data_IF_479891608515
#
_entry.id   IF_479891608515
#
_cell.length_a   1.000
_cell.length_b   1.000
_cell.length_c   1.000
_cell.angle_alpha   90.00
_cell.angle_beta   90.00
_cell.angle_gamma   90.00
#
_symmetry.space_group_name_H-M   'P 1'
#
loop_
_entity.id
_entity.type
_entity.pdbx_description
1 polymer ?
#
# COMPACT_ATOMS: atom_id res chain seq x y z
N UNK A 1 10.12 -15.66 39.76
CA UNK A 1 10.43 -16.22 38.62
C UNK A 1 10.69 -15.36 37.24
N UNK A 2 10.79 -13.98 37.13
CA UNK A 2 11.23 -13.37 35.97
C UNK A 2 12.55 -12.92 35.77
N UNK A 3 13.26 -12.73 36.69
CA UNK A 3 14.59 -12.06 36.65
C UNK A 3 15.80 -13.31 35.92
N UNK A 4 15.58 -14.59 36.21
CA UNK A 4 16.53 -15.21 36.05
C UNK A 4 16.53 -15.50 34.49
N UNK A 5 15.64 -15.13 33.67
CA UNK A 5 14.99 -15.54 31.86
C UNK A 5 16.10 -14.19 31.07
N UNK A 6 15.88 -13.49 31.51
CA UNK A 6 16.61 -11.78 30.93
C UNK A 6 17.91 -11.83 30.79
N UNK A 7 18.90 -12.61 31.44
CA UNK A 7 20.11 -12.82 32.14
C UNK A 7 21.05 -13.63 31.42
N UNK A 8 20.19 -14.70 30.30
CA UNK A 8 20.78 -16.08 29.84
C UNK A 8 20.59 -15.23 28.41
N UNK A 9 19.58 -14.33 28.05
CA UNK A 9 19.68 -13.66 26.73
C UNK A 9 20.41 -12.89 26.23
N UNK A 10 21.09 -11.95 27.44
CA UNK A 10 21.90 -10.90 27.39
C UNK A 10 23.39 -11.30 26.87
N UNK A 11 23.56 -12.72 27.50
CA UNK A 11 24.71 -13.30 27.47
C UNK A 11 25.25 -13.80 25.54
N UNK A 12 24.26 -14.62 25.65
CA UNK A 12 23.74 -15.13 23.62
C UNK A 12 24.21 -14.17 22.59
N UNK A 13 23.31 -12.85 23.26
CA UNK A 13 23.46 -11.99 22.31
C UNK A 13 24.89 -11.22 21.93
N UNK A 14 25.81 -11.14 23.21
CA UNK A 14 27.25 -10.49 23.53
C UNK A 14 27.89 -11.40 22.29
N UNK A 15 27.93 -12.77 22.30
CA UNK A 15 28.93 -14.29 21.47
C UNK A 15 28.66 -13.94 20.44
N UNK A 16 27.17 -13.30 20.13
CA UNK A 16 27.20 -13.52 18.42
C UNK A 16 27.46 -12.59 17.81
N UNK A 17 27.87 -10.93 18.31
CA UNK A 17 28.36 -10.13 18.26
C UNK A 17 29.56 -9.83 17.91
N UNK A 18 30.66 -10.64 19.24
CA UNK A 18 32.09 -10.50 18.62
C UNK A 18 32.87 -11.32 18.31
N UNK A 19 31.80 -12.76 17.53
CA UNK A 19 32.34 -13.67 17.06
C UNK A 19 32.34 -13.46 15.33
N UNK A 20 32.04 -12.46 14.73
CA UNK A 20 31.93 -12.22 13.24
C UNK A 20 32.67 -10.67 12.84
N UNK A 21 33.19 -10.77 13.89
CA UNK A 21 34.60 -9.37 13.44
C UNK A 21 36.42 -9.90 13.06
N UNK A 22 36.29 -11.24 13.66
CA UNK A 22 37.45 -12.06 13.38
C UNK A 22 37.56 -12.67 11.92
N UNK A 23 36.47 -12.69 10.68
CA UNK A 23 36.56 -13.74 9.95
C UNK A 23 36.64 -13.12 8.71
N UNK A 24 37.02 -11.59 8.73
CA UNK A 24 37.13 -10.70 7.15
C UNK A 24 38.77 -10.04 7.04
N UNK A 25 39.64 -10.03 7.93
CA UNK A 25 40.62 -9.86 7.71
C UNK A 25 42.21 -10.39 7.66
N UNK A 26 41.85 -11.82 6.77
CA UNK A 26 42.87 -12.91 6.13
C UNK A 26 42.26 -13.47 4.78
N UNK A 27 42.51 -12.41 3.60
CA UNK A 27 42.73 -12.83 2.28
C UNK A 27 42.83 -11.84 1.59
N UNK A 28 44.25 -11.16 2.15
CA UNK A 28 44.85 -10.69 1.33
C UNK A 28 46.63 -10.61 1.06
N UNK A 29 46.76 -11.84 0.56
CA UNK A 29 47.84 -12.42 -0.64
C UNK A 29 47.67 -13.72 -1.53
N UNK A 30 47.48 -12.75 -2.28
CA UNK A 30 47.89 -13.65 -3.45
C UNK A 30 48.29 -13.43 -4.88
N UNK A 31 48.87 -12.74 -5.26
CA UNK A 31 48.98 -11.94 -7.02
C UNK A 31 49.26 -13.34 -7.69
N UNK A 32 47.88 -12.93 -9.38
CA UNK A 32 47.84 -13.97 -10.33
C UNK A 32 47.79 -12.41 -11.16
N UNK A 33 48.82 -13.12 -12.48
CA UNK A 33 48.70 -11.99 -13.41
C UNK A 33 47.91 -11.69 -14.21
N UNK A 34 47.73 -10.39 -14.55
CA UNK A 34 47.07 -9.79 -15.90
C UNK A 34 47.37 -9.95 -17.48
N UNK A 35 45.96 -11.13 -17.29
CA UNK A 35 45.85 -11.51 -18.87
C UNK A 35 44.69 -10.71 -19.38
N UNK A 36 45.03 -9.90 -20.47
CA UNK A 36 43.66 -9.09 -21.88
C UNK A 36 42.33 -10.13 -22.09
N UNK A 37 41.07 -10.15 -21.71
CA UNK A 37 40.40 -9.97 -22.65
C UNK A 37 39.30 -8.61 -22.76
N UNK A 38 39.17 -8.13 -23.64
CA UNK A 38 38.54 -6.69 -23.89
C UNK A 38 36.69 -7.54 -23.93
N UNK A 39 36.21 -6.97 -22.96
CA UNK A 39 35.02 -7.04 -22.85
C UNK A 39 33.70 -5.63 -23.59
N UNK A 40 33.03 -5.57 -24.14
CA UNK A 40 32.60 -4.54 -24.58
C UNK A 40 31.57 -4.49 -23.53
N UNK A 41 31.72 -3.03 -22.63
CA UNK A 41 30.85 -2.56 -21.66
C UNK A 41 29.42 -2.21 -22.55
N UNK A 42 28.42 -3.04 -22.89
CA UNK A 42 27.03 -3.72 -23.59
C UNK A 42 27.13 -2.27 -22.27
N UNK A 43 26.74 -1.24 -22.46
CA UNK A 43 25.65 0.31 -22.14
C UNK A 43 24.14 -0.86 -21.52
N UNK A 44 23.21 -0.96 -20.21
CA UNK A 44 22.52 -1.45 -20.82
C UNK A 44 21.08 0.16 -20.81
N UNK A 45 20.68 -0.38 -22.26
CA UNK A 45 19.68 0.45 -22.79
C UNK A 45 18.23 0.47 -21.60
N UNK A 46 18.28 1.05 -20.79
CA UNK A 46 16.89 1.50 -20.17
C UNK A 46 16.27 1.66 -21.16
N UNK A 47 14.99 0.59 -21.67
CA UNK A 47 14.02 1.03 -22.81
C UNK A 47 13.19 1.99 -21.64
N UNK A 48 13.10 2.87 -22.00
CA UNK A 48 12.03 3.95 -21.72
C UNK A 48 11.14 3.33 -22.16
N UNK A 49 10.11 2.55 -21.15
CA UNK A 49 8.31 1.98 -21.56
C UNK A 49 7.87 2.87 -21.89
N UNK A 50 7.55 3.22 -23.07
CA UNK A 50 6.58 4.50 -23.50
C UNK A 50 5.13 4.27 -22.81
N UNK A 51 4.60 3.56 -22.22
CA UNK A 51 3.32 3.48 -21.61
C UNK A 51 3.26 4.58 -20.20
N UNK A 52 2.03 5.26 -20.78
CA UNK A 52 2.08 6.79 -19.53
C UNK A 52 1.15 6.50 -18.48
N UNK A 53 0.71 5.75 -18.59
CA UNK A 53 0.09 4.73 -16.95
C UNK A 53 -0.26 3.90 -16.51
N UNK A 54 1.54 3.36 -16.51
CA UNK A 54 1.97 2.47 -16.07
C UNK A 54 1.80 2.94 -14.21
N UNK A 55 2.19 4.40 -13.65
CA UNK A 55 2.65 4.67 -12.65
C UNK A 55 1.24 5.57 -12.33
N UNK A 56 -0.35 5.16 -12.82
CA UNK A 56 -1.50 5.65 -12.12
C UNK A 56 -1.48 5.30 -10.89
N UNK A 57 -2.11 6.25 -9.46
CA UNK A 57 -2.26 5.98 -8.09
C UNK A 57 -3.58 6.02 -7.47
N UNK A 58 -4.28 5.12 -6.78
CA UNK A 58 -5.37 5.82 -6.58
C UNK A 58 -5.36 5.71 -4.58
N UNK A 59 -6.24 6.38 -4.12
CA UNK A 59 -6.53 5.92 -2.89
C UNK A 59 -7.37 5.20 -2.34
N UNK A 60 -7.45 3.69 -1.55
CA UNK A 60 -8.02 3.11 -1.34
C UNK A 60 -8.65 2.90 0.77
N UNK A 61 -9.48 3.84 0.92
CA UNK A 61 -9.79 3.90 2.86
C UNK A 61 -10.83 2.28 3.07
N UNK A 62 -10.21 1.73 3.78
CA UNK A 62 -11.21 0.67 4.71
C UNK A 62 -11.61 1.58 6.03
N UNK A 63 -13.02 1.40 5.84
CA UNK A 63 -13.59 2.44 6.65
C UNK A 63 -13.44 1.67 7.84
N UNK A 64 -14.49 2.29 9.26
CA UNK A 64 -14.56 1.76 10.40
C UNK A 64 -15.06 0.59 10.75
N UNK A 65 -16.43 0.12 9.95
CA UNK A 65 -17.05 -0.89 10.00
C UNK A 65 -16.16 -2.05 9.26
N UNK A 66 -15.27 -1.69 8.46
CA UNK A 66 -14.71 -2.95 7.45
C UNK A 66 -13.39 -3.11 8.44
N UNK A 67 -12.93 -2.40 9.34
CA UNK A 67 -11.85 -2.29 10.37
C UNK A 67 -12.30 -3.14 11.50
N UNK A 68 -13.17 -2.91 12.06
CA UNK A 68 -14.69 -3.63 13.30
C UNK A 68 -14.31 -5.10 12.96
N UNK A 69 -14.81 -5.07 11.68
CA UNK A 69 -15.37 -6.44 11.07
C UNK A 69 -13.91 -7.41 10.77
N UNK A 70 -12.98 -6.86 11.03
CA UNK A 70 -11.25 -7.81 10.97
C UNK A 70 -11.51 -8.01 9.23
N UNK A 71 -11.98 -6.76 8.09
CA UNK A 71 -11.83 -6.96 6.66
C UNK A 71 -10.02 -6.35 5.77
N UNK A 72 -9.76 -5.59 6.86
CA UNK A 72 -8.69 -5.57 6.24
C UNK A 72 -7.93 -6.38 5.61
N UNK A 73 -7.51 -7.11 5.98
CA UNK A 73 -6.77 -8.10 4.74
C UNK A 73 -7.32 -9.00 3.94
N UNK A 74 -8.78 -9.41 4.00
CA UNK A 74 -9.60 -9.47 2.59
C UNK A 74 -9.44 -8.37 1.45
N UNK A 75 -9.39 -7.28 2.06
CA UNK A 75 -9.37 -6.02 1.05
C UNK A 75 -7.85 -5.92 0.59
N UNK A 76 -6.92 -6.33 1.18
CA UNK A 76 -5.70 -6.01 0.86
C UNK A 76 -5.46 -6.88 -0.11
N UNK A 77 -5.83 -8.51 0.38
CA UNK A 77 -5.60 -9.49 -0.54
C UNK A 77 -6.13 -9.01 -2.45
N UNK A 78 -7.66 -8.69 -2.15
CA UNK A 78 -8.06 -8.70 -3.30
C UNK A 78 -7.44 -7.41 -4.62
N UNK A 79 -6.79 -6.74 -3.79
CA UNK A 79 -5.71 -5.60 -4.98
C UNK A 79 -4.77 -6.18 -5.01
N UNK A 80 -3.87 -6.79 -3.71
CA UNK A 80 -2.59 -7.96 -4.09
C UNK A 80 -3.03 -8.71 -5.58
N UNK A 81 -3.62 -9.48 -5.54
CA UNK A 81 -4.17 -10.44 -6.63
C UNK A 81 -4.46 -10.20 -7.51
N UNK A 82 -5.43 -8.83 -7.64
CA UNK A 82 -5.05 -8.18 -9.18
C UNK A 82 -3.50 -7.85 -9.31
N UNK A 83 -2.72 -7.29 -9.19
CA UNK A 83 -1.47 -6.87 -9.59
C UNK A 83 -0.86 -5.85 -9.27
N UNK A 84 -1.94 -5.12 -8.26
CA UNK A 84 -1.12 -3.56 -8.05
C UNK A 84 -0.52 -3.66 -6.92
N UNK A 85 0.46 -2.57 -6.85
CA UNK A 85 1.69 -2.93 -5.92
C UNK A 85 1.48 -1.45 -5.05
N UNK A 86 1.40 -1.93 -3.88
CA UNK A 86 1.23 -1.17 -2.64
C UNK A 86 2.27 -0.48 -2.34
N UNK A 87 1.95 1.04 -2.30
CA UNK A 87 2.84 2.11 -2.02
C UNK A 87 2.71 3.15 -1.13
N UNK A 88 1.46 2.91 -0.30
CA UNK A 88 1.44 3.38 0.94
C UNK A 88 0.44 3.01 1.48
N UNK A 89 0.89 2.40 2.80
CA UNK A 89 -0.15 1.98 3.95
C UNK A 89 -0.16 2.23 5.18
N UNK A 90 -1.40 3.08 5.96
CA UNK A 90 -1.73 3.51 7.41
C UNK A 90 -2.98 3.36 8.26
N UNK A 91 -2.75 2.86 9.04
CA UNK A 91 -3.91 2.56 10.25
C UNK A 91 -3.72 4.26 11.12
N UNK A 92 -4.80 4.97 11.03
CA UNK A 92 -5.20 6.31 11.57
C UNK A 92 -6.27 6.19 12.37
N UNK A 93 -6.75 7.08 13.40
CA UNK A 93 -7.98 7.71 13.88
C UNK A 93 -8.03 8.58 13.22
N UNK A 94 -9.26 9.10 12.00
CA UNK A 94 -8.87 10.09 11.37
C UNK A 94 -9.43 11.85 12.10
N UNK A 95 -8.66 12.60 11.82
CA UNK A 95 -9.60 14.08 12.30
C UNK A 95 -10.34 14.61 11.67
N UNK A 96 -11.53 15.10 12.44
CA UNK A 96 -12.77 15.97 11.74
C UNK A 96 -11.97 16.58 10.20
N UNK A 97 -11.15 17.61 10.79
CA UNK A 97 -10.53 18.37 9.71
C UNK A 97 -10.11 17.97 8.24
N UNK A 98 -9.44 16.77 8.45
CA UNK A 98 -8.77 15.88 7.46
C UNK A 98 -10.59 15.24 6.71
N UNK A 99 -11.38 14.96 7.21
CA UNK A 99 -12.84 14.40 6.87
C UNK A 99 -13.18 15.81 5.87
N UNK A 100 -13.40 16.74 6.87
CA UNK A 100 -13.83 17.80 6.05
C UNK A 100 -13.49 18.22 4.88
N UNK A 101 -11.93 18.46 4.68
CA UNK A 101 -11.46 18.38 3.39
C UNK A 101 -11.62 17.58 2.38
N UNK A 102 -11.58 15.60 2.93
CA UNK A 102 -12.12 14.83 2.07
C UNK A 102 -13.45 15.04 1.24
N UNK A 103 -14.40 15.24 2.58
CA UNK A 103 -15.22 15.29 1.77
C UNK A 103 -16.38 16.09 1.49
N UNK A 104 -15.32 17.69 1.15
CA UNK A 104 -15.66 19.25 0.99
C UNK A 104 -17.08 19.33 -0.08
N UNK A 105 -17.56 18.17 -0.72
CA UNK A 105 -18.31 18.27 -1.90
C UNK A 105 -19.48 18.05 -1.37
N UNK A 106 -19.57 16.74 -0.35
CA UNK A 106 -21.01 16.68 0.49
C UNK A 106 -21.00 17.69 1.41
N UNK A 107 -20.81 18.57 1.82
CA UNK A 107 -20.79 19.09 2.77
C UNK A 107 -22.36 19.65 3.09
N UNK A 108 -22.97 20.06 1.78
CA UNK A 108 -24.34 20.57 2.05
C UNK A 108 -25.47 19.28 1.80
N UNK A 109 -24.84 18.13 1.57
CA UNK A 109 -25.80 17.08 1.88
C UNK A 109 -26.52 16.44 3.43
N UNK A 110 -27.71 15.97 3.41
CA UNK A 110 -28.43 16.29 4.73
C UNK A 110 -27.88 15.14 5.65
N UNK A 111 -26.84 13.74 4.93
CA UNK A 111 -26.19 12.46 5.45
C UNK A 111 -24.80 13.21 5.95
N UNK A 112 -24.17 14.07 5.74
CA UNK A 112 -23.01 14.38 6.11
C UNK A 112 -22.92 14.05 7.37
N UNK A 113 -23.26 15.13 8.31
CA UNK A 113 -22.93 14.85 10.13
C UNK A 113 -22.95 13.10 9.90
N UNK A 114 -23.98 12.79 9.62
CA UNK A 114 -24.23 11.42 9.93
C UNK A 114 -22.44 10.87 8.98
N UNK A 115 -22.30 11.01 8.68
CA UNK A 115 -20.83 10.26 7.78
C UNK A 115 -19.55 10.65 8.56
N UNK A 116 -19.79 12.04 8.86
CA UNK A 116 -18.52 12.54 9.76
C UNK A 116 -18.28 11.84 10.99
N UNK A 117 -19.70 11.77 11.71
CA UNK A 117 -19.80 10.65 12.85
C UNK A 117 -19.50 9.03 12.48
N UNK A 118 -19.56 8.56 11.55
CA UNK A 118 -19.60 7.13 11.26
C UNK A 118 -18.09 7.04 10.86
N UNK A 119 -17.37 7.77 9.76
CA UNK A 119 -15.80 7.98 10.13
C UNK A 119 -14.74 8.14 11.21
N UNK A 120 -15.80 8.72 11.91
CA UNK A 120 -14.47 9.14 13.32
C UNK A 120 -15.18 8.03 14.24
N UNK A 121 -15.89 7.05 14.11
CA UNK A 121 -16.22 6.26 15.23
C UNK A 121 -15.52 4.56 15.30
N UNK A 122 -14.30 5.13 14.40
CA UNK A 122 -13.03 4.39 14.86
C UNK A 122 -11.98 4.43 14.02
N UNK A 123 -10.78 3.37 13.61
CA UNK A 123 -9.73 3.50 12.91
C UNK A 123 -10.12 3.26 11.45
N UNK A 124 -9.56 3.97 10.74
CA UNK A 124 -9.27 3.17 9.27
C UNK A 124 -7.90 3.34 8.95
N UNK A 125 -8.08 2.48 7.34
CA UNK A 125 -6.82 2.05 7.38
C UNK A 125 -6.95 2.48 5.75
N UNK A 126 -5.96 3.64 5.57
CA UNK A 126 -5.84 4.60 4.22
C UNK A 126 -4.63 3.52 3.39
N UNK A 127 -4.75 3.35 2.29
CA UNK A 127 -3.85 2.62 1.28
C UNK A 127 -3.25 3.04 0.05
N UNK A 128 -2.33 3.42 -0.61
CA UNK A 128 -2.23 4.22 -1.93
C UNK A 128 -1.77 3.07 -2.47
N UNK A 129 -2.07 2.30 -3.73
CA UNK A 129 -1.90 1.37 -4.78
C UNK A 129 -1.43 2.20 -6.18
N UNK A 130 -0.38 1.40 -6.81
CA UNK A 130 0.07 1.76 -7.96
C UNK A 130 -0.51 0.50 -8.92
N UNK A 131 -0.61 1.12 -10.31
CA UNK A 131 -0.57 0.09 -11.50
C UNK A 131 -1.82 1.00 -12.26
N UNK A 132 -1.91 0.22 -14.26
CA UNK A 132 -2.08 0.50 -14.46
C UNK A 132 -3.59 0.79 -14.79
N UNK A 133 -4.53 1.38 -15.11
CA UNK A 133 -5.75 1.86 -15.23
C UNK A 133 -6.52 1.26 -13.32
N UNK A 134 -5.46 1.67 -12.14
CA UNK A 134 -5.94 1.39 -10.85
C UNK A 134 -7.22 2.09 -10.50
N UNK A 135 -6.96 3.46 -11.08
CA UNK A 135 -8.10 3.88 -10.71
C UNK A 135 -9.59 3.35 -11.04
N UNK A 136 -9.79 3.22 -12.29
CA UNK A 136 -11.01 2.71 -13.29
C UNK A 136 -11.23 1.24 -12.32
N UNK A 137 -10.17 0.62 -12.56
CA UNK A 137 -10.34 -1.15 -12.09
C UNK A 137 -10.57 -1.35 -10.68
N UNK A 138 -10.00 -0.46 -9.59
CA UNK A 138 -10.13 -0.25 -7.89
C UNK A 138 -12.16 0.05 -7.72
N UNK A 139 -12.75 1.03 -9.02
CA UNK A 139 -14.26 1.23 -8.63
C UNK A 139 -14.91 0.10 -9.03
N UNK A 140 -14.55 -1.04 -10.06
CA UNK A 140 -14.97 -1.78 -10.21
C UNK A 140 -15.04 -3.22 -9.40
N UNK A 141 -13.69 -3.24 -9.02
CA UNK A 141 -13.69 -4.44 -7.90
C UNK A 141 -14.39 -4.35 -6.93
N UNK A 142 -14.54 -3.00 -5.95
CA UNK A 142 -14.89 -2.07 -5.09
C UNK A 142 -16.87 -2.31 -5.18
N UNK A 143 -17.24 -2.16 -6.44
CA UNK A 143 -18.49 -2.26 -6.51
C UNK A 143 -19.29 -1.22 -6.08
N UNK A 144 -20.68 -0.78 -6.59
CA UNK A 144 -21.93 -0.08 -6.98
C UNK A 144 -21.46 0.76 -4.81
N UNK A 145 -21.94 1.81 -5.24
CA UNK A 145 -22.03 2.35 -3.45
C UNK A 145 -23.19 1.56 -2.95
N UNK A 146 -24.44 1.62 -3.39
CA UNK A 146 -25.83 0.77 -2.77
C UNK A 146 -25.50 -0.59 -2.85
N UNK A 147 -25.13 -1.53 -1.47
CA UNK A 147 -24.97 -3.02 -1.74
C UNK A 147 -25.71 -3.92 -2.48
N UNK A 148 -27.05 -3.50 -2.14
CA UNK A 148 -28.28 -4.30 -3.46
C UNK A 148 -27.73 -4.02 -4.42
N UNK A 149 -26.81 -2.76 -5.26
CA UNK A 149 -26.90 -3.01 -6.37
C UNK A 149 -25.09 -3.79 -6.44
N UNK A 150 -24.48 -3.52 -5.88
CA UNK A 150 -22.98 -4.02 -6.10
C UNK A 150 -23.29 -5.55 -6.58
N UNK A 151 -22.70 -5.94 -7.69
CA UNK A 151 -22.52 -7.34 -7.85
C UNK A 151 -21.87 -8.02 -7.12
N UNK A 152 -22.51 -9.66 -7.03
CA UNK A 152 -21.80 -10.63 -6.38
C UNK A 152 -19.81 -10.53 -6.63
N UNK A 153 -19.14 -10.91 -5.83
CA UNK A 153 -17.63 -11.01 -6.01
C UNK A 153 -17.34 -9.78 -5.88
N UNK A 154 -17.71 -8.76 -6.23
CA UNK A 154 -17.33 -7.31 -5.49
C UNK A 154 -16.75 -6.99 -4.20
N UNK A 155 -16.10 -6.25 -3.65
CA UNK A 155 -15.82 -6.03 -2.00
C UNK A 155 -17.37 -5.25 -1.63
N UNK A 156 -17.85 -4.43 -1.98
CA UNK A 156 -19.58 -4.07 -1.20
C UNK A 156 -20.22 -4.85 -1.58
N UNK A 157 -20.44 -6.47 -2.78
CA UNK A 157 -21.25 -6.86 -3.12
C UNK A 157 -21.48 -8.08 -1.36
N UNK A 158 -20.09 -8.68 -1.63
CA UNK A 158 -19.41 -9.68 -0.56
C UNK A 158 -19.74 -8.97 0.90
N UNK A 159 -19.58 -8.62 1.15
CA UNK A 159 -18.69 -7.47 2.53
C UNK A 159 -19.62 -6.41 3.07
N UNK A 160 -20.70 -5.51 2.14
CA UNK A 160 -21.34 -4.27 2.92
C UNK A 160 -23.01 -4.87 3.45
N UNK A 161 -23.49 -4.44 4.27
CA UNK A 161 -25.09 -4.75 4.84
C UNK A 161 -25.74 -3.32 4.71
N UNK A 162 -25.20 -2.16 4.09
CA UNK A 162 -26.20 -0.91 4.12
C UNK A 162 -25.47 0.12 3.43
N UNK A 163 -25.98 0.92 2.77
CA UNK A 163 -25.30 2.11 1.98
C UNK A 163 -24.43 3.25 2.74
N UNK A 164 -24.92 2.75 4.40
CA UNK A 164 -24.05 4.02 4.94
C UNK A 164 -23.14 3.14 6.05
N UNK A 165 -22.83 2.00 5.50
CA UNK A 165 -21.91 0.63 6.38
C UNK A 165 -21.22 -0.02 4.99
N UNK A 166 -20.55 0.42 4.13
CA UNK A 166 -19.76 0.21 2.93
C UNK A 166 -19.07 -0.20 2.94
N UNK A 167 -18.11 -0.35 3.44
CA UNK A 167 -16.15 -0.99 4.27
C UNK A 167 -15.59 -0.50 3.44
N UNK A 168 -15.18 0.04 2.41
CA UNK A 168 -14.17 0.72 1.78
C UNK A 168 -15.07 1.95 0.85
N UNK A 169 -13.67 3.00 1.05
CA UNK A 169 -14.18 3.94 -0.25
C UNK A 169 -12.73 3.63 -1.58
N UNK A 170 -12.84 4.28 -2.35
CA UNK A 170 -12.00 4.46 -3.66
C UNK A 170 -12.13 5.65 -4.11
N UNK A 171 -11.35 5.93 -4.93
CA UNK A 171 -10.83 7.37 -5.70
C UNK A 171 -11.46 7.38 -6.71
N UNK A 172 -12.57 8.17 -7.38
CA UNK A 172 -13.77 8.10 -8.67
C UNK A 172 -12.89 8.52 -9.93
N UNK A 173 -11.65 9.23 -9.84
CA UNK A 173 -11.42 9.98 -10.96
C UNK A 173 -9.75 9.73 -10.78
N UNK A 174 -8.98 9.80 -12.04
CA UNK A 174 -7.33 10.12 -11.63
C UNK A 174 -7.16 11.27 -10.77
N UNK A 175 -8.02 12.77 -11.09
CA UNK A 175 -7.15 13.52 -10.38
C UNK A 175 -7.94 13.82 -9.07
N UNK A 176 -9.23 13.00 -8.85
CA UNK A 176 -9.71 12.86 -7.87
C UNK A 176 -8.96 11.94 -6.83
N UNK A 177 -8.01 10.70 -7.37
CA UNK A 177 -6.58 10.00 -6.87
C UNK A 177 -5.29 11.00 -6.35
N UNK A 178 -5.46 11.50 -6.98
CA UNK A 178 -4.23 12.77 -6.76
C UNK A 178 -4.53 13.70 -5.75
N UNK A 179 -5.67 14.36 -5.95
CA UNK A 179 -5.40 15.03 -4.79
C UNK A 179 -5.81 14.28 -3.42
N UNK A 180 -6.73 13.08 -3.04
CA UNK A 180 -7.00 12.54 -1.97
C UNK A 180 -5.66 12.24 -1.66
N UNK A 181 -4.43 11.54 -2.45
CA UNK A 181 -3.32 10.71 -1.97
C UNK A 181 -2.68 11.95 -1.05
N UNK A 182 -2.85 13.22 -1.89
CA UNK A 182 -1.89 14.48 -1.01
C UNK A 182 -2.76 14.66 0.12
N UNK A 183 -3.48 14.67 0.08
CA UNK A 183 -4.75 14.94 1.40
C UNK A 183 -4.37 13.85 2.81
N UNK A 184 -4.33 12.78 2.64
CA UNK A 184 -4.05 11.72 3.10
C UNK A 184 -2.68 11.12 3.32
N UNK A 185 -1.76 11.18 2.48
CA UNK A 185 -0.25 11.01 2.93
C UNK A 185 0.68 12.11 2.74
N UNK A 186 1.78 12.29 3.26
CA UNK A 186 2.46 12.89 2.97
C UNK A 186 3.74 12.24 2.43
N UNK A 187 4.74 12.44 1.40
CA UNK A 187 5.26 12.02 0.18
C UNK A 187 6.55 10.72 0.96
N UNK A 188 7.10 11.40 2.50
CA UNK A 188 7.79 10.42 2.68
C UNK A 188 6.78 9.15 3.13
N UNK A 189 6.15 9.40 3.09
CA UNK A 189 5.24 7.81 3.83
C UNK A 189 4.70 6.94 2.30
N UNK A 190 5.16 7.50 1.11
CA UNK A 190 4.78 6.84 -0.30
C UNK A 190 6.51 6.26 -0.72
N UNK A 191 6.28 4.71 -1.11
CA UNK A 191 7.93 4.50 -0.85
C UNK A 191 7.66 4.03 -2.98
N UNK A 192 8.57 3.95 -3.11
CA UNK A 192 9.35 3.50 -4.47
C UNK A 192 9.79 2.91 -4.79
N UNK A 193 9.13 1.37 -4.99
CA UNK A 193 9.76 -0.33 -5.26
C UNK A 193 9.73 -0.63 -6.24
N UNK A 194 10.53 -1.77 -6.50
CA UNK A 194 10.00 -2.02 -7.95
C UNK A 194 9.66 -3.72 -7.50
N UNK A 195 8.66 -4.47 -8.60
CA UNK A 195 8.24 -5.40 -8.05
C UNK A 195 9.04 -6.74 -8.83
N UNK A 196 8.85 -7.50 -8.56
CA UNK A 196 9.66 -8.97 -9.55
C UNK A 196 9.08 -9.17 -10.75
N UNK A 197 7.68 -9.09 -10.84
CA UNK A 197 7.07 -9.31 -11.79
C UNK A 197 6.21 -8.46 -13.10
N UNK A 198 6.87 -7.01 -12.77
CA UNK A 198 6.56 -5.79 -13.28
C UNK A 198 7.10 -5.66 -14.42
N UNK A 199 7.87 -5.96 -15.22
CA UNK A 199 7.58 -6.73 -16.16
C UNK A 199 6.50 -7.39 -17.18
N UNK A 200 6.04 -7.90 -16.51
CA UNK A 200 4.65 -8.71 -16.97
C UNK A 200 3.43 -7.84 -17.09
N UNK A 201 3.47 -7.34 -15.66
CA UNK A 201 2.27 -6.22 -15.51
C UNK A 201 1.79 -5.15 -16.45
N UNK A 202 3.09 -4.80 -17.14
CA UNK A 202 3.60 -3.72 -17.71
C UNK A 202 3.72 -3.89 -19.30
N UNK A 203 3.97 -5.15 -19.79
CA UNK A 203 3.74 -5.12 -21.23
C UNK A 203 2.48 -5.15 -21.87
N UNK A 204 2.23 -4.72 -22.96
CA UNK A 204 1.19 -5.01 -23.89
C UNK A 204 1.29 -5.25 -24.95
#
# INVERSE_FOLDING_TARGET
MVMLQRCILKKCLQQFYLGNQETTKSLLSAGFPTALLGGHRAAGHRSKSSVPDVRERTLIAVKPDGVQRRLVGQIIQRFEQRGFKLVGLKMLQVSDDLLSQHYCELRTKPFYPRLLHYMTSGPVVAMVWEGHKVVQTSRMMVGHTNPVEAQAGTVRGDFSFHVSRNVVHASDSPEGAQREIQLWFQRTELLNWDCCDQTMTCEV
#
